data_IF_173388392385
#
_entry.id   IF_173388392385
#
_cell.length_a   1.000
_cell.length_b   1.000
_cell.length_c   1.000
_cell.angle_alpha   90.00
_cell.angle_beta   90.00
_cell.angle_gamma   90.00
#
_symmetry.space_group_name_H-M   'P 1'
#
loop_
_entity.id
_entity.type
_entity.pdbx_description
1 polymer ?
#
# COMPACT_ATOMS: atom_id res chain seq x y z
N UNK A 1 10.73 5.98 3.04
CA UNK A 1 11.10 5.20 4.08
C UNK A 1 9.65 4.52 4.46
N UNK A 2 9.74 3.23 4.52
CA UNK A 2 8.61 2.22 4.69
C UNK A 2 8.87 1.42 5.76
N UNK A 3 8.00 0.80 6.36
CA UNK A 3 7.84 -0.28 7.36
C UNK A 3 6.64 -0.95 7.88
N UNK A 4 6.67 -2.37 8.10
CA UNK A 4 5.44 -2.84 8.35
C UNK A 4 5.38 -3.80 9.69
N UNK A 5 4.92 -3.72 10.62
CA UNK A 5 5.15 -4.01 12.19
C UNK A 5 3.54 -5.22 11.94
N UNK A 6 3.02 -5.22 11.83
CA UNK A 6 1.58 -5.99 12.29
C UNK A 6 1.70 -7.51 12.43
N UNK A 7 1.32 -7.96 13.21
CA UNK A 7 1.60 -9.57 14.16
C UNK A 7 0.80 -10.57 13.82
N UNK A 8 -0.58 -9.95 12.51
CA UNK A 8 -1.73 -10.93 12.51
C UNK A 8 -2.57 -10.96 13.47
N UNK A 9 -3.77 -12.01 13.67
CA UNK A 9 -4.42 -12.13 14.53
C UNK A 9 -4.17 -13.43 15.55
N UNK A 10 -3.01 -13.99 16.03
CA UNK A 10 -2.20 -14.92 16.90
C UNK A 10 -1.72 -15.58 16.20
N UNK A 11 -1.18 -16.80 17.11
CA UNK A 11 -0.28 -17.80 17.13
C UNK A 11 0.95 -17.41 16.12
N UNK A 12 1.15 -16.33 15.85
CA UNK A 12 2.80 -15.81 15.37
C UNK A 12 4.01 -16.33 16.13
N UNK A 13 4.85 -16.48 15.24
CA UNK A 13 6.22 -17.13 15.97
C UNK A 13 6.89 -15.89 16.15
N UNK A 14 7.65 -16.14 17.74
CA UNK A 14 8.32 -15.07 18.19
C UNK A 14 9.36 -14.73 17.16
N UNK A 15 9.48 -13.53 16.96
CA UNK A 15 10.39 -12.64 15.97
C UNK A 15 10.02 -12.58 15.14
N UNK A 16 8.66 -13.14 14.47
CA UNK A 16 8.15 -12.21 13.47
C UNK A 16 7.75 -11.02 13.70
N UNK A 17 8.12 -10.08 12.62
CA UNK A 17 8.02 -8.50 12.43
C UNK A 17 6.90 -8.63 11.62
N UNK A 18 6.27 -8.56 10.66
CA UNK A 18 5.20 -8.11 10.15
C UNK A 18 4.67 -9.37 9.19
N UNK A 19 3.51 -8.97 8.97
CA UNK A 19 2.31 -10.54 7.87
C UNK A 19 3.74 -10.61 7.16
N UNK A 20 3.80 -9.45 6.15
CA UNK A 20 4.60 -9.67 4.74
C UNK A 20 5.93 -9.49 4.92
N UNK A 21 6.82 -10.16 4.50
CA UNK A 21 8.23 -9.95 4.49
C UNK A 21 8.62 -9.01 3.36
N UNK A 22 9.39 -8.12 3.73
CA UNK A 22 10.34 -7.08 2.98
C UNK A 22 11.22 -8.11 1.64
N UNK A 23 11.03 -8.34 0.48
CA UNK A 23 10.36 -6.33 -0.07
C UNK A 23 8.90 -6.55 -0.57
N UNK A 24 8.33 -7.60 -0.39
CA UNK A 24 7.06 -8.34 -0.49
C UNK A 24 6.13 -6.55 0.19
N UNK A 25 5.88 -6.68 1.40
CA UNK A 25 5.29 -6.32 2.50
C UNK A 25 5.60 -4.76 2.84
N UNK A 26 6.78 -4.51 2.39
CA UNK A 26 7.53 -3.04 2.67
C UNK A 26 8.96 -2.96 1.65
N UNK A 27 9.01 -1.88 1.07
CA UNK A 27 10.19 -1.23 0.38
C UNK A 27 10.05 -0.03 -0.24
N UNK A 28 11.05 0.47 0.16
CA UNK A 28 11.35 1.98 -0.69
C UNK A 28 12.62 2.08 -0.86
N UNK A 29 13.25 2.91 -1.84
CA UNK A 29 13.93 3.79 -2.25
C UNK A 29 14.23 5.04 -2.38
N UNK A 30 15.25 5.92 -3.64
CA UNK A 30 15.28 7.03 -3.27
C UNK A 30 13.47 7.87 -4.48
N UNK A 31 12.47 6.97 -4.73
CA UNK A 31 11.70 7.36 -5.43
C UNK A 31 10.10 7.81 -4.88
N UNK A 32 10.06 6.46 -4.18
CA UNK A 32 8.91 5.91 -3.09
C UNK A 32 9.00 5.10 -2.35
N UNK A 33 8.00 4.81 -1.76
CA UNK A 33 8.02 4.19 -0.46
C UNK A 33 6.63 3.56 0.31
N UNK A 34 6.52 2.10 0.05
CA UNK A 34 5.09 1.33 0.39
C UNK A 34 5.21 0.57 1.38
N UNK A 35 4.13 0.56 2.00
CA UNK A 35 3.60 -0.16 3.03
C UNK A 35 2.44 -1.09 2.64
N UNK A 36 2.57 -2.32 3.11
CA UNK A 36 1.22 -3.20 2.76
C UNK A 36 0.51 -3.52 4.16
N UNK A 37 -0.85 -4.03 3.74
CA UNK A 37 -1.51 -4.78 4.68
C UNK A 37 -2.51 -5.70 4.03
N UNK A 38 -3.13 -6.58 4.65
CA UNK A 38 -4.29 -7.66 4.49
C UNK A 38 -3.43 -9.07 4.63
N UNK A 39 -3.68 -10.09 3.47
CA UNK A 39 -3.19 -11.46 3.82
C UNK A 39 -2.01 -11.56 3.04
N UNK A 40 -1.11 -11.83 4.10
CA UNK A 40 0.58 -12.03 3.87
C UNK A 40 0.62 -12.70 2.56
N UNK A 41 0.21 -14.16 2.47
CA UNK A 41 0.40 -14.39 1.15
C UNK A 41 0.01 -14.02 0.09
N UNK A 42 -1.22 -13.15 0.11
CA UNK A 42 -1.64 -12.64 -1.54
C UNK A 42 -0.34 -11.34 -1.65
N UNK A 43 0.14 -10.75 -0.54
CA UNK A 43 0.61 -9.63 -0.67
C UNK A 43 2.36 -10.43 -1.11
N UNK A 44 2.78 -11.18 -0.43
CA UNK A 44 3.95 -11.97 -1.35
C UNK A 44 4.08 -12.14 -3.11
N UNK A 45 2.62 -13.43 -2.74
CA UNK A 45 2.14 -13.52 -4.31
C UNK A 45 2.54 -12.39 -5.23
N UNK A 46 2.23 -11.50 -4.70
CA UNK A 46 2.01 -10.48 -5.40
C UNK A 46 3.37 -9.21 -5.66
N UNK A 47 4.24 -9.93 -4.75
CA UNK A 47 5.59 -9.00 -4.53
C UNK A 47 5.10 -7.65 -4.16
N UNK A 48 4.16 -7.34 -3.77
CA UNK A 48 3.15 -5.25 -3.89
C UNK A 48 4.18 -4.51 -3.88
N UNK A 49 4.78 -4.68 -2.46
CA UNK A 49 5.85 -3.17 -2.61
C UNK A 49 6.56 -3.20 -3.23
N UNK A 50 7.52 -3.74 -3.32
CA UNK A 50 8.67 -4.05 -4.47
C UNK A 50 8.06 -3.58 -5.70
N UNK A 51 6.89 -3.89 -6.27
CA UNK A 51 6.88 -4.31 -7.32
C UNK A 51 6.13 -2.27 -7.93
N UNK A 52 5.24 -1.75 -6.95
CA UNK A 52 4.77 -0.35 -6.97
C UNK A 52 5.93 0.14 -6.89
N UNK A 53 6.98 0.25 -5.98
CA UNK A 53 8.24 1.08 -6.19
C UNK A 53 8.87 1.07 -7.66
N UNK A 54 9.52 -0.15 -7.64
CA UNK A 54 10.19 -0.91 -9.26
C UNK A 54 9.59 0.25 -10.19
N UNK A 55 7.91 0.49 -10.30
CA UNK A 55 7.42 0.81 -11.55
C UNK A 55 7.53 2.43 -11.31
N UNK A 56 7.36 2.91 -10.04
CA UNK A 56 7.59 3.88 -9.72
C UNK A 56 8.95 4.79 -10.55
N UNK A 57 9.59 3.82 -10.16
CA UNK A 57 11.51 4.01 -10.35
C UNK A 57 11.39 3.79 -12.23
N UNK A 58 11.07 3.24 -12.48
CA UNK A 58 10.79 3.00 -14.25
C UNK A 58 10.11 3.91 -15.16
N UNK A 59 9.30 4.56 -14.24
CA UNK A 59 9.31 5.94 -15.17
C UNK A 59 7.34 5.97 -14.31
N UNK A 60 6.61 5.26 -13.81
CA UNK A 60 5.02 5.29 -13.58
C UNK A 60 5.10 6.36 -12.46
N UNK A 61 3.96 7.63 -12.78
CA UNK A 61 3.63 7.96 -11.63
C UNK A 61 3.15 7.02 -10.49
N UNK A 62 3.31 7.74 -9.32
CA UNK A 62 3.12 6.82 -8.29
C UNK A 62 1.59 6.13 -8.29
N UNK A 63 0.31 7.16 -8.44
CA UNK A 63 -0.88 6.71 -9.23
C UNK A 63 -1.40 5.44 -10.18
N UNK A 64 -0.63 5.90 -11.09
CA UNK A 64 -0.47 4.82 -12.40
C UNK A 64 0.11 3.27 -11.56
N UNK A 65 1.31 3.51 -11.02
CA UNK A 65 1.98 2.64 -10.31
C UNK A 65 1.09 1.73 -9.52
N UNK A 66 0.17 2.54 -8.46
CA UNK A 66 -0.38 1.56 -7.30
C UNK A 66 -2.24 1.25 -7.97
N UNK A 67 -2.82 2.01 -8.95
CA UNK A 67 -3.50 1.45 -10.22
C UNK A 67 -2.95 0.35 -10.55
N UNK A 68 -2.53 0.17 -11.34
CA UNK A 68 -2.02 -0.77 -12.25
C UNK A 68 -1.86 -2.27 -11.18
N UNK A 69 -1.26 -2.07 -9.69
CA UNK A 69 -1.01 -3.04 -8.93
C UNK A 69 -2.25 -3.14 -8.75
N UNK A 70 -2.88 -2.71 -8.11
CA UNK A 70 -4.30 -2.58 -7.07
C UNK A 70 -5.24 -3.77 -8.55
N UNK A 71 -5.30 -3.42 -9.72
CA UNK A 71 -6.05 -3.91 -10.52
C UNK A 71 -5.34 -5.53 -11.08
N UNK A 72 -4.57 -5.81 -11.20
CA UNK A 72 -3.59 -6.96 -11.37
C UNK A 72 -4.57 -7.86 -9.88
N UNK A 73 -4.13 -7.15 -8.89
CA UNK A 73 -4.62 -7.89 -7.39
C UNK A 73 -5.84 -8.27 -7.67
N UNK A 74 -6.82 -7.62 -7.99
CA UNK A 74 -8.34 -7.76 -7.97
C UNK A 74 -8.36 -9.08 -9.01
N UNK A 75 -7.44 -8.84 -10.05
CA UNK A 75 -8.10 -9.39 -11.07
C UNK A 75 -7.45 -10.95 -10.27
N UNK A 76 -6.23 -11.13 -10.03
CA UNK A 76 -5.96 -12.13 -9.29
C UNK A 76 -6.47 -12.94 -7.88
N UNK A 77 -7.77 -12.30 -7.43
CA UNK A 77 -8.55 -12.26 -6.58
C UNK A 77 -8.02 -12.22 -5.01
N UNK A 78 -6.97 -11.34 -4.98
CA UNK A 78 -6.41 -10.91 -3.67
C UNK A 78 -7.16 -10.59 -2.68
N UNK A 79 -6.47 -10.14 -1.28
CA UNK A 79 -7.38 -9.50 -0.51
C UNK A 79 -6.30 -8.76 0.46
N UNK A 80 -5.91 -7.43 -0.04
CA UNK A 80 -5.37 -7.02 0.26
C UNK A 80 -5.09 -5.31 0.38
N UNK A 81 -3.94 -4.11 1.02
CA UNK A 81 -4.40 -2.88 0.85
C UNK A 81 -2.53 -2.16 1.23
N UNK A 82 -2.67 -1.36 0.83
CA UNK A 82 -1.20 -0.49 0.64
C UNK A 82 -1.12 1.37 1.08
N UNK A 83 -0.24 1.62 1.42
CA UNK A 83 -0.48 2.78 1.55
C UNK A 83 1.38 3.49 0.74
N UNK A 84 1.40 4.35 -0.06
CA UNK A 84 2.84 4.43 0.06
C UNK A 84 2.84 6.47 -0.29
N UNK A 85 4.05 6.12 -0.99
CA UNK A 85 4.54 8.18 -0.98
C UNK A 85 5.41 8.03 -1.90
N UNK A 86 5.71 9.24 -2.43
CA UNK A 86 6.76 9.03 -3.53
C UNK A 86 7.50 10.36 -2.81
N UNK A 87 8.87 10.52 -3.42
CA UNK A 87 9.88 11.73 -3.13
C UNK A 87 9.42 12.89 -3.25
N UNK A 88 8.36 13.36 -4.34
CA UNK A 88 7.44 14.96 -4.61
C UNK A 88 6.75 15.16 -3.65
N UNK A 89 6.00 13.89 -2.77
CA UNK A 89 5.24 14.53 -1.33
C UNK A 89 4.21 13.76 -1.72
N UNK A 90 3.86 13.34 -2.99
CA UNK A 90 2.20 12.42 -3.51
C UNK A 90 1.87 11.30 -2.35
N UNK A 91 0.92 11.12 -2.23
CA UNK A 91 0.20 10.25 -1.14
C UNK A 91 -0.86 9.80 -1.73
N UNK A 92 -0.51 8.31 -2.13
CA UNK A 92 -1.94 7.54 -2.56
C UNK A 92 -1.48 6.24 -2.05
N UNK A 93 -3.00 5.55 -1.72
CA UNK A 93 -3.60 4.69 -1.34
C UNK A 93 -4.08 3.30 -2.38
N UNK A 94 -4.17 2.13 -1.82
CA UNK A 94 -5.14 1.23 -3.22
C UNK A 94 -5.77 -0.15 -1.85
N UNK A 95 -6.32 -0.73 -2.16
CA UNK A 95 -7.25 -1.97 -1.47
C UNK A 95 -7.64 -2.38 -2.70
N UNK A 96 -7.48 -3.38 -2.37
CA UNK A 96 -8.92 -4.69 -2.95
C UNK A 96 -9.84 -5.52 -1.63
N UNK A 97 -9.16 -5.09 -0.65
CA UNK A 97 -9.68 -5.56 0.61
C UNK A 97 -11.08 -4.67 0.50
N UNK A 98 -12.05 -5.03 1.72
CA UNK A 98 -13.19 -4.03 1.71
C UNK A 98 -13.10 -2.57 2.28
N UNK A 99 -12.20 -3.05 3.55
CA UNK A 99 -11.72 -1.83 4.47
C UNK A 99 -10.43 -1.35 4.32
N UNK A 100 -9.82 -0.62 3.97
CA UNK A 100 -8.48 0.27 4.11
C UNK A 100 -8.37 1.55 5.58
N UNK A 101 -7.54 0.93 6.60
CA UNK A 101 -7.26 2.49 7.61
C UNK A 101 -6.37 2.67 7.59
N UNK A 102 -6.33 3.86 7.03
CA UNK A 102 -4.67 4.92 7.00
C UNK A 102 -4.91 6.40 7.61
N UNK A 103 -4.11 6.92 7.43
CA UNK A 103 -3.62 8.37 7.68
C UNK A 103 -2.94 8.80 7.50
N UNK A 104 -2.53 9.90 7.21
CA UNK A 104 -1.86 10.80 6.12
C UNK A 104 -1.44 12.21 7.19
N UNK A 105 -0.32 12.99 6.44
CA UNK A 105 -0.20 14.35 6.82
C UNK A 105 0.73 14.78 5.82
N UNK A 106 0.29 15.72 5.13
CA UNK A 106 0.53 16.55 3.74
C UNK A 106 1.56 17.56 3.68
N UNK A 107 2.00 17.82 4.64
CA UNK A 107 2.95 19.09 5.18
C UNK A 107 2.16 20.43 6.28
N UNK A 108 0.67 20.03 5.83
CA UNK A 108 -0.31 21.13 6.50
C UNK A 108 -1.42 20.53 7.33
N UNK A 109 -1.87 19.57 6.86
CA UNK A 109 -2.91 19.31 7.57
C UNK A 109 -3.13 17.80 7.97
N UNK A 110 -3.94 16.71 8.50
CA UNK A 110 -3.66 15.45 8.79
C UNK A 110 -5.50 14.99 8.29
N UNK A 111 -5.25 13.87 7.65
CA UNK A 111 -6.33 13.52 6.66
C UNK A 111 -6.07 11.85 7.14
N UNK A 112 -7.29 10.90 6.43
CA UNK A 112 -7.49 9.85 6.91
C UNK A 112 -8.31 9.08 5.50
N UNK A 113 -8.45 7.75 6.08
CA UNK A 113 -9.04 7.09 5.19
C UNK A 113 -10.84 6.87 5.52
N UNK A 114 -10.88 7.13 6.93
CA UNK A 114 -12.25 6.41 7.35
C UNK A 114 -13.83 6.50 6.71
N UNK A 115 -13.54 8.13 5.81
CA UNK A 115 -14.83 7.94 4.91
C UNK A 115 -14.60 6.89 3.55
N UNK A 116 -13.30 6.67 3.21
CA UNK A 116 -13.46 5.68 2.00
C UNK A 116 -13.51 4.53 1.96
N UNK A 117 -14.81 3.81 2.06
CA UNK A 117 -15.32 2.72 2.16
C UNK A 117 -16.45 2.12 1.49
N UNK A 118 -16.94 1.53 1.00
CA UNK A 118 -17.67 0.71 -0.07
C UNK A 118 -17.76 0.73 -1.30
N UNK A 119 -18.86 0.77 -2.12
CA UNK A 119 -18.72 0.34 -3.55
C UNK A 119 -18.53 1.17 -4.19
N UNK A 120 -18.41 2.81 -3.80
CA UNK A 120 -18.08 3.50 -4.42
C UNK A 120 -16.38 4.34 -4.20
N UNK A 121 -15.54 3.73 -3.31
CA UNK A 121 -14.28 3.88 -2.67
C UNK A 121 -13.49 3.70 -3.89
N UNK A 122 -13.82 3.01 -4.85
CA UNK A 122 -12.70 2.35 -5.82
C UNK A 122 -11.39 1.61 -5.29
N UNK A 123 -10.85 1.56 -6.06
CA UNK A 123 -9.42 0.96 -5.91
C UNK A 123 -8.57 1.53 -5.08
N UNK A 124 -7.89 2.81 -5.74
CA UNK A 124 -7.46 3.53 -4.94
C UNK A 124 -8.23 4.96 -4.53
N UNK A 125 -6.99 5.70 -3.60
CA UNK A 125 -7.46 6.98 -3.40
C UNK A 125 -6.08 7.82 -3.32
N UNK A 126 -6.38 9.08 -3.25
CA UNK A 126 -5.12 10.32 -3.21
C UNK A 126 -5.23 11.12 -2.28
N UNK A 127 -4.07 11.93 -1.78
CA UNK A 127 -4.42 13.14 -1.49
C UNK A 127 -4.34 14.22 -2.59
N UNK A 128 -5.11 15.32 -2.97
CA UNK A 128 -5.61 16.22 -3.93
C UNK A 128 -4.14 16.70 -3.94
N UNK A 129 -3.36 17.40 -4.59
CA UNK A 129 -3.01 17.85 -5.56
C UNK A 129 -3.45 19.64 -5.22
N UNK A 130 -3.00 19.97 -3.95
CA UNK A 130 -3.45 21.44 -4.21
C UNK A 130 -2.63 23.00 -4.69
#
# INVERSE_FOLDING_TARGET
>A
AAGTSTGGKGLERIGRVSDSAMPAGNYANSEAGVSCTGVGEDIIDECLAAKVVIRVTDGFSLTAAVEKSMRESQTNGRDLGMISLDRQGNIVWGKTAEILLAAYHDGQAIGDTLEWHGENAGLIGHVPVG
#
